data_IF_489416365317
#
_entry.id   IF_489416365317
#
_cell.length_a   1.000
_cell.length_b   1.000
_cell.length_c   1.000
_cell.angle_alpha   90.00
_cell.angle_beta   90.00
_cell.angle_gamma   90.00
#
_symmetry.space_group_name_H-M   'P 1'
#
loop_
_entity.id
_entity.type
_entity.pdbx_description
1 polymer ?
#
# COMPACT_ATOMS: atom_id res chain seq x y z
N UNK A 1 11.98 6.76 -14.72
CA UNK A 1 12.03 6.35 -13.87
C UNK A 1 11.72 7.94 -12.78
N UNK A 2 10.64 8.06 -12.56
CA UNK A 2 10.32 9.28 -11.33
C UNK A 2 11.16 8.60 -10.46
N UNK A 3 12.32 9.21 -9.24
CA UNK A 3 12.37 8.77 -7.68
C UNK A 3 11.40 8.79 -7.48
N UNK A 4 11.36 8.05 -6.37
CA UNK A 4 10.38 8.37 -5.12
C UNK A 4 10.45 10.00 -4.81
N UNK A 5 9.71 10.40 -4.56
CA UNK A 5 9.96 11.97 -3.83
C UNK A 5 10.33 11.64 -2.77
N UNK A 6 11.47 11.81 -1.89
CA UNK A 6 11.64 11.46 -0.15
C UNK A 6 10.66 12.27 0.63
N UNK A 7 9.52 12.97 0.26
CA UNK A 7 8.83 13.86 1.11
C UNK A 7 7.63 12.58 1.73
N UNK A 8 7.58 11.25 0.60
CA UNK A 8 6.96 10.17 0.70
C UNK A 8 7.41 8.91 1.17
N UNK A 9 6.40 8.55 1.99
CA UNK A 9 7.18 6.94 2.35
C UNK A 9 6.62 6.09 1.49
N UNK A 10 5.67 5.85 0.52
CA UNK A 10 5.34 5.18 -0.04
C UNK A 10 4.64 6.06 -1.16
N UNK A 11 4.32 5.27 -2.76
CA UNK A 11 3.61 6.29 -3.78
C UNK A 11 2.57 5.12 -4.32
N UNK A 12 1.24 4.92 -4.65
CA UNK A 12 0.41 4.40 -5.82
C UNK A 12 -0.15 5.18 -6.69
N UNK A 13 -1.42 4.48 -7.12
CA UNK A 13 -2.78 5.07 -7.77
C UNK A 13 -3.50 5.36 -7.52
N UNK A 14 -4.39 5.12 -6.34
CA UNK A 14 -5.67 4.94 -5.92
C UNK A 14 -5.62 5.45 -4.68
N UNK A 15 -5.03 5.54 -3.74
CA UNK A 15 -5.32 5.61 -2.37
C UNK A 15 -5.77 6.90 -2.05
N UNK A 16 -5.05 7.87 -3.08
CA UNK A 16 -5.44 9.75 -2.83
C UNK A 16 -6.88 9.82 -3.29
N UNK A 17 -7.17 9.09 -4.59
CA UNK A 17 -8.38 9.02 -5.30
C UNK A 17 -9.43 8.90 -4.21
N UNK A 18 -9.80 7.49 -3.64
CA UNK A 18 -10.49 6.90 -2.57
C UNK A 18 -10.90 8.01 -1.43
N UNK A 19 -9.64 8.12 -0.92
CA UNK A 19 -9.77 9.60 0.41
C UNK A 19 -11.01 11.11 -0.42
N UNK A 20 -10.34 11.13 -1.48
CA UNK A 20 -10.93 12.47 -1.93
C UNK A 20 -12.70 12.32 -2.09
N UNK A 21 -12.81 11.15 -2.23
CA UNK A 21 -14.31 10.49 -2.53
C UNK A 21 -14.79 10.23 -0.99
N UNK A 22 -14.17 9.97 -0.15
CA UNK A 22 -14.66 9.43 1.17
C UNK A 22 -14.91 10.67 1.53
N UNK A 23 -13.88 11.71 1.45
CA UNK A 23 -13.97 13.03 2.04
C UNK A 23 -15.37 13.81 1.53
N UNK A 24 -15.66 13.64 0.37
CA UNK A 24 -17.12 14.14 0.24
C UNK A 24 -18.31 13.69 0.54
N UNK A 25 -17.79 12.08 1.17
CA UNK A 25 -19.12 11.73 1.87
C UNK A 25 -19.03 11.69 3.50
N UNK A 26 -18.24 12.42 4.00
CA UNK A 26 -17.62 12.59 5.45
C UNK A 26 -17.87 10.96 5.68
N UNK A 27 -17.03 10.46 4.78
CA UNK A 27 -16.55 8.80 5.77
C UNK A 27 -15.13 8.70 5.97
N UNK A 28 -14.98 7.94 7.17
CA UNK A 28 -13.79 7.85 7.57
C UNK A 28 -13.10 7.17 6.53
N UNK A 29 -11.62 7.13 6.08
CA UNK A 29 -10.99 6.39 5.34
C UNK A 29 -9.29 5.79 5.68
N UNK A 30 -8.95 5.22 5.80
CA UNK A 30 -7.91 4.68 6.04
C UNK A 30 -7.22 3.70 4.49
N UNK A 31 -6.22 3.32 4.57
CA UNK A 31 -5.53 3.27 3.24
C UNK A 31 -4.23 2.13 4.16
N UNK A 32 -4.68 0.89 3.77
CA UNK A 32 -3.49 -0.15 4.08
C UNK A 32 -2.96 -0.96 2.85
N UNK A 33 -1.23 -0.62 2.38
CA UNK A 33 -1.18 -0.98 1.52
C UNK A 33 0.77 -1.82 1.80
N UNK A 34 0.95 -2.84 1.45
CA UNK A 34 2.24 -3.54 1.37
C UNK A 34 3.08 -3.16 0.25
N UNK A 35 4.17 -2.87 0.32
CA UNK A 35 5.36 -2.53 -0.51
C UNK A 35 5.55 -3.77 -1.19
N UNK A 36 5.57 -3.66 -2.59
CA UNK A 36 5.68 -4.79 -4.11
C UNK A 36 7.05 -4.41 -4.36
N UNK A 37 7.81 -3.07 -4.80
CA UNK A 37 8.80 -2.42 -4.68
C UNK A 37 9.49 -1.58 -4.16
N UNK A 38 11.16 -1.43 -4.20
CA UNK A 38 11.46 0.09 -3.25
C UNK A 38 12.81 -0.26 -2.84
N UNK A 39 13.38 0.31 -2.66
CA UNK A 39 14.75 0.33 -1.63
C UNK A 39 14.91 -1.09 -0.82
N UNK A 40 16.17 -1.56 -0.66
CA UNK A 40 16.18 -2.48 0.36
C UNK A 40 15.86 -3.95 0.08
N UNK A 41 15.62 -4.40 -1.17
CA UNK A 41 15.17 -5.39 -1.90
C UNK A 41 16.17 -6.47 -1.44
N UNK A 42 15.93 -7.69 -0.80
CA UNK A 42 17.02 -8.47 -0.20
C UNK A 42 17.10 -9.25 -1.11
N UNK A 43 16.87 -9.91 -2.72
CA UNK A 43 17.14 -10.18 -3.80
C UNK A 43 17.98 -9.66 -5.00
N UNK A 44 17.92 -7.71 -4.72
CA UNK A 44 18.40 -6.56 -5.16
C UNK A 44 18.16 -7.08 -6.85
N UNK A 45 16.99 -6.94 -7.09
CA UNK A 45 16.57 -6.70 -8.28
C UNK A 45 16.28 -5.52 -9.29
N UNK A 46 16.14 -5.02 -10.05
CA UNK A 46 16.37 -4.27 -10.70
C UNK A 46 15.45 -2.99 -10.55
N UNK A 47 14.46 -2.84 -9.74
CA UNK A 47 13.29 -2.53 -9.20
C UNK A 47 12.30 -2.58 -9.91
N UNK A 48 11.09 -1.74 -10.14
CA UNK A 48 10.14 -1.54 -11.05
C UNK A 48 10.30 -2.31 -12.40
N UNK A 49 9.84 -2.92 -13.02
CA UNK A 49 8.73 -3.64 -12.48
C UNK A 49 9.30 -5.13 -12.03
N UNK A 50 10.37 -5.56 -12.15
CA UNK A 50 11.01 -7.13 -11.90
C UNK A 50 10.32 -7.47 -10.30
N UNK A 51 10.79 -5.69 -9.50
CA UNK A 51 10.28 -6.12 -8.48
C UNK A 51 8.85 -6.44 -7.93
N UNK A 52 7.89 -5.96 -8.40
CA UNK A 52 6.62 -5.89 -8.70
C UNK A 52 5.77 -6.84 -9.39
N UNK A 53 6.76 -7.86 -10.12
CA UNK A 53 6.10 -9.22 -10.51
C UNK A 53 6.41 -10.53 -9.42
N UNK A 54 7.40 -9.99 -8.67
CA UNK A 54 8.38 -10.67 -7.81
C UNK A 54 7.11 -10.91 -6.08
N UNK A 55 7.37 -9.39 -6.11
CA UNK A 55 6.67 -9.26 -4.41
C UNK A 55 5.32 -9.12 -4.93
N UNK A 56 4.47 -8.44 -5.97
CA UNK A 56 3.13 -8.24 -5.53
C UNK A 56 2.23 -9.06 -4.29
N UNK A 57 2.13 -10.38 -5.19
CA UNK A 57 1.45 -11.43 -3.94
C UNK A 57 1.75 -11.69 -2.47
N UNK A 58 2.82 -11.51 -2.36
CA UNK A 58 3.32 -11.24 -0.54
C UNK A 58 2.87 -9.95 -0.20
N UNK A 59 3.36 -8.72 -1.25
CA UNK A 59 2.86 -7.47 -0.86
C UNK A 59 1.02 -7.45 -0.24
N UNK A 60 0.20 -7.92 -1.14
CA UNK A 60 -1.02 -8.44 -1.17
C UNK A 60 -1.46 -8.97 0.09
N UNK A 61 -0.64 -10.29 -0.13
CA UNK A 61 -1.39 -11.13 1.40
C UNK A 61 -1.23 -10.40 2.72
N UNK A 62 0.00 -9.42 2.91
CA UNK A 62 0.69 -9.11 4.02
C UNK A 62 -0.54 -7.79 3.95
N UNK A 63 -0.81 -7.04 3.35
CA UNK A 63 -1.94 -5.52 3.56
C UNK A 63 -3.09 -6.19 4.15
N UNK A 64 -3.75 -7.49 3.51
CA UNK A 64 -4.59 -7.96 3.58
C UNK A 64 -5.07 -8.43 5.34
N UNK A 65 -4.38 -9.22 5.25
CA UNK A 65 -3.82 -9.99 6.96
C UNK A 65 -3.70 -8.53 8.29
N UNK A 66 -3.02 -7.41 7.53
CA UNK A 66 -3.08 -6.47 8.51
C UNK A 66 -4.44 -6.11 8.54
N UNK A 67 -4.95 -5.13 7.37
CA UNK A 67 -6.56 -5.58 7.55
C UNK A 67 -7.47 -6.18 7.84
N UNK A 68 -7.49 -7.38 7.85
CA UNK A 68 -8.29 -8.03 8.10
C UNK A 68 -8.33 -8.44 9.95
N UNK A 69 -7.03 -8.46 10.45
CA UNK A 69 -6.75 -8.48 11.73
C UNK A 69 -7.50 -6.68 12.92
N UNK A 70 -7.24 -5.99 11.98
CA UNK A 70 -7.52 -4.57 12.10
C UNK A 70 -9.11 -4.31 12.49
N UNK A 71 -9.77 -5.16 11.28
CA UNK A 71 -11.16 -5.36 11.73
C UNK A 71 -11.48 -6.23 12.29
N UNK A 72 -10.70 -7.39 12.97
CA UNK A 72 -11.41 -8.12 14.04
C UNK A 72 -11.23 -7.76 15.38
N UNK A 73 -10.13 -6.90 15.66
CA UNK A 73 -9.83 -5.70 16.60
C UNK A 73 -11.30 -4.73 16.79
N UNK A 74 -11.57 -4.12 15.55
CA UNK A 74 -12.34 -2.94 15.55
C UNK A 74 -14.17 -2.77 16.66
N UNK A 75 -14.04 -1.92 17.20
CA UNK A 75 -14.99 -2.09 18.50
C UNK A 75 -16.04 -1.74 17.66
N UNK A 76 -16.14 -1.33 16.40
CA UNK A 76 -17.95 -1.35 15.52
C UNK A 76 -18.23 -2.27 14.20
N UNK A 77 -16.98 -3.32 14.30
CA UNK A 77 -17.41 -4.53 13.60
C UNK A 77 -18.45 -5.07 13.76
#
# INVERSE_FOLDING_TARGET
MSAADPAFDATDSESAAVQAVAEAYGAPFLAVRGISDGPGDPLRLPGFPFQFFVYHRVAAVNAARVTAELLGRWPGA
#
